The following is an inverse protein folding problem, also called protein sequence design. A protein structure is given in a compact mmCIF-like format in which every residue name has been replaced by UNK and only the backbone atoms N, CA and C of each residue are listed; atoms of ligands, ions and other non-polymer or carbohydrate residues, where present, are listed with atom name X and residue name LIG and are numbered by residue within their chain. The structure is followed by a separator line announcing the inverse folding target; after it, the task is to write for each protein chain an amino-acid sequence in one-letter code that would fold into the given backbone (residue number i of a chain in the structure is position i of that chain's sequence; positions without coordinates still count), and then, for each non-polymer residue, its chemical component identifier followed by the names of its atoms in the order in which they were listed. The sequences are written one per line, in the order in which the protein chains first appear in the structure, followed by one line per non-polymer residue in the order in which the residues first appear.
data_IF_842975698636
#
_entry.id   IF_842975698636
#
_cell.length_a   1.000
_cell.length_b   1.000
_cell.length_c   1.000
_cell.angle_alpha   90.00
_cell.angle_beta   90.00
_cell.angle_gamma   90.00
#
_symmetry.space_group_name_H-M   'P 1'
#
loop_
_entity.id
_entity.type
_entity.pdbx_description
1 polymer ?
#
# COMPACT_ATOMS: atom_id res chain seq x y z
N UNK A 1 -8.37 17.32 -10.29
CA UNK A 1 -7.34 17.13 -9.23
C UNK A 1 -6.85 19.15 -9.23
N UNK A 2 -6.44 19.67 -8.11
CA UNK A 2 -6.00 20.86 -7.73
C UNK A 2 -6.27 22.06 -8.96
N UNK A 3 -5.60 21.87 -9.57
CA UNK A 3 -5.57 23.27 -11.15
C UNK A 3 -6.25 22.69 -12.65
N UNK A 4 -6.40 21.22 -12.25
CA UNK A 4 -7.40 21.24 -13.64
C UNK A 4 -6.70 21.39 -14.60
N UNK A 5 -5.02 21.43 -14.80
CA UNK A 5 -4.65 21.55 -15.97
C UNK A 5 -4.38 20.71 -16.73
N UNK A 6 -4.77 20.98 -17.60
CA UNK A 6 -4.70 19.49 -19.39
C UNK A 6 -2.93 18.77 -19.60
N UNK A 7 -2.46 19.66 -19.01
CA UNK A 7 -0.63 19.08 -19.18
C UNK A 7 -0.19 18.24 -18.24
N UNK A 8 -0.16 18.80 -16.67
CA UNK A 8 -0.06 18.03 -15.82
C UNK A 8 -0.85 16.67 -16.09
N UNK A 9 -1.68 16.27 -16.34
CA UNK A 9 -2.96 15.15 -17.04
C UNK A 9 -1.91 14.16 -18.04
N UNK A 10 -1.87 14.96 -19.02
CA UNK A 10 -1.37 14.44 -20.12
C UNK A 10 0.15 14.17 -20.00
N UNK A 11 1.34 14.28 -18.96
CA UNK A 11 2.12 14.16 -18.44
C UNK A 11 2.16 12.54 -17.55
N UNK A 12 1.54 12.52 -16.41
CA UNK A 12 0.90 11.66 -15.94
C UNK A 12 0.62 10.80 -16.75
N UNK A 13 -0.10 10.33 -18.10
CA UNK A 13 -0.29 9.26 -18.75
C UNK A 13 0.83 9.01 -19.41
N UNK A 14 1.65 9.47 -20.22
CA UNK A 14 2.46 9.39 -21.01
C UNK A 14 3.87 8.22 -19.62
N UNK A 15 4.03 9.08 -18.82
CA UNK A 15 4.75 8.38 -17.22
C UNK A 15 4.22 6.52 -17.12
N UNK A 16 2.67 6.45 -17.18
CA UNK A 16 2.03 5.50 -16.92
C UNK A 16 2.20 4.59 -17.98
N UNK A 17 2.06 5.55 -18.86
CA UNK A 17 2.26 4.18 -20.70
C UNK A 17 3.57 3.98 -20.49
N UNK A 18 4.45 4.83 -20.13
CA UNK A 18 6.28 4.48 -19.96
C UNK A 18 6.04 2.99 -18.91
N UNK A 19 5.86 3.48 -17.82
CA UNK A 19 5.91 2.18 -17.01
C UNK A 19 5.70 0.72 -17.36
N UNK A 20 4.33 0.61 -18.11
CA UNK A 20 4.14 -0.29 -18.47
C UNK A 20 5.11 -0.81 -19.89
N UNK A 21 5.60 0.31 -20.72
CA UNK A 21 5.83 -0.31 -21.98
C UNK A 21 7.26 -0.55 -21.63
N UNK A 22 8.31 -0.54 -20.91
CA UNK A 22 9.14 -0.63 -20.21
C UNK A 22 9.80 -1.79 -19.79
N UNK A 23 8.43 -2.54 -19.46
CA UNK A 23 8.17 -3.44 -18.74
C UNK A 23 8.18 -3.71 -16.92
N UNK A 24 8.48 -2.50 -16.78
CA UNK A 24 8.56 -2.50 -14.93
C UNK A 24 7.39 -3.23 -14.31
N UNK A 25 5.93 -2.96 -15.24
CA UNK A 25 4.29 -3.03 -14.75
C UNK A 25 3.79 -4.31 -15.69
N UNK A 26 3.96 -5.38 -15.08
CA UNK A 26 3.10 -6.28 -16.08
C UNK A 26 1.55 -6.32 -15.93
N UNK A 27 0.69 -5.74 -16.65
CA UNK A 27 -0.61 -5.64 -16.47
C UNK A 27 -1.38 -7.02 -16.65
N UNK A 28 -0.84 -8.02 -17.25
CA UNK A 28 -1.65 -9.42 -16.96
C UNK A 28 -1.28 -10.37 -15.51
N UNK A 29 -0.15 -10.17 -15.00
CA UNK A 29 0.40 -10.62 -14.07
C UNK A 29 0.31 -9.70 -13.30
N UNK A 30 0.30 -8.39 -12.57
CA UNK A 30 0.01 -7.67 -11.37
C UNK A 30 1.71 -7.77 -11.31
N UNK A 31 2.52 -8.61 -11.69
CA UNK A 31 4.17 -7.86 -11.46
C UNK A 31 4.51 -6.63 -11.66
N UNK A 32 4.74 -6.18 -10.98
CA UNK A 32 5.87 -4.75 -10.34
C UNK A 32 7.39 -4.53 -10.15
N UNK A 33 7.95 -4.56 -10.71
CA UNK A 33 9.24 -4.42 -10.71
C UNK A 33 10.25 -2.92 -9.79
N UNK A 34 11.19 -3.13 -9.42
CA UNK A 34 11.65 -2.25 -8.69
C UNK A 34 12.66 -0.75 -9.56
N UNK A 35 12.89 -1.85 -10.80
CA UNK A 35 13.51 -0.91 -11.36
C UNK A 35 13.77 -1.56 -12.25
N UNK A 36 15.34 -0.52 -13.27
CA UNK A 36 15.76 -1.29 -14.66
C UNK A 36 16.75 -0.75 -14.65
N UNK A 37 17.82 -0.68 -15.18
CA UNK A 37 19.41 -0.46 -15.77
C UNK A 37 19.31 0.60 -17.27
N UNK A 38 19.29 1.90 -16.97
CA UNK A 38 19.29 2.93 -18.37
C UNK A 38 20.61 2.61 -18.99
N UNK A 39 21.46 1.45 -19.22
CA UNK A 39 22.35 1.28 -19.36
C UNK A 39 21.99 0.89 -21.18
N UNK A 40 20.84 -1.14 -20.79
CA UNK A 40 20.24 -1.49 -21.95
C UNK A 40 18.80 -1.63 -21.64
N UNK A 41 18.01 -1.15 -21.08
CA UNK A 41 16.57 -1.04 -20.65
C UNK A 41 15.66 -2.26 -20.00
N UNK A 42 17.02 -3.38 -20.21
CA UNK A 42 16.45 -5.02 -19.82
C UNK A 42 16.63 -5.15 -18.87
N UNK A 43 17.73 -5.15 -18.10
CA UNK A 43 18.31 -5.82 -16.42
C UNK A 43 17.29 -5.03 -15.71
N UNK A 44 16.54 -5.82 -15.47
CA UNK A 44 15.11 -5.22 -13.73
C UNK A 44 15.98 -5.37 -12.46
N UNK A 45 15.84 -4.80 -11.93
CA UNK A 45 16.14 -5.27 -10.63
C UNK A 45 14.74 -5.70 -10.26
N UNK A 46 14.32 -6.42 -9.77
CA UNK A 46 13.08 -7.87 -9.13
C UNK A 46 13.29 -7.95 -7.64
N UNK A 47 13.54 -7.14 -6.77
CA UNK A 47 13.20 -6.47 -5.34
C UNK A 47 12.09 -5.74 -5.64
N UNK A 48 10.94 -6.61 -4.77
CA UNK A 48 9.53 -6.09 -4.66
C UNK A 48 9.26 -4.93 -3.29
N UNK A 49 9.11 -4.19 -3.15
CA UNK A 49 8.52 -3.35 -1.84
C UNK A 49 7.14 -3.14 -2.01
N UNK A 50 6.14 -2.89 -1.07
CA UNK A 50 5.43 -2.64 -1.06
C UNK A 50 4.68 -1.28 -1.43
N UNK A 51 6.07 -0.25 -1.10
CA UNK A 51 5.87 1.26 -1.52
C UNK A 51 4.93 0.88 -3.31
N UNK A 52 6.02 0.40 -4.16
CA UNK A 52 5.87 0.64 -5.36
C UNK A 52 4.62 0.01 -5.78
N UNK A 53 4.10 -0.63 -5.18
CA UNK A 53 2.94 -1.68 -5.42
C UNK A 53 1.27 0.25 -5.17
N UNK A 54 1.49 0.42 -3.83
CA UNK A 54 1.18 1.37 -3.21
C UNK A 54 1.09 2.97 -3.88
N UNK A 55 2.54 3.14 -4.43
CA UNK A 55 1.84 4.17 -5.22
C UNK A 55 1.55 4.10 -6.37
N UNK A 56 2.13 2.90 -7.04
CA UNK A 56 0.90 2.34 -8.51
C UNK A 56 -0.39 2.48 -8.57
N UNK A 57 -0.80 1.72 -7.46
CA UNK A 57 -2.59 1.30 -6.97
C UNK A 57 -3.09 2.93 -6.72
N UNK A 58 -2.11 3.80 -6.42
CA UNK A 58 -2.71 5.08 -6.05
C UNK A 58 -2.33 5.72 -6.96
N UNK A 59 -1.51 5.56 -7.83
CA UNK A 59 -1.67 6.68 -8.63
C UNK A 59 -2.88 5.92 -10.18
N UNK A 60 -3.18 4.87 -10.35
CA UNK A 60 -4.81 4.35 -10.79
C UNK A 60 -5.64 4.90 -10.31
N UNK A 61 -6.03 4.95 -8.96
CA UNK A 61 -7.24 5.44 -8.75
C UNK A 61 -7.23 6.91 -8.64
N UNK A 62 -6.09 7.44 -8.44
CA UNK A 62 -6.39 8.99 -8.90
C UNK A 62 -6.85 9.51 -10.23
N UNK A 63 -5.83 8.79 -11.16
CA UNK A 63 -6.42 8.46 -12.73
C UNK A 63 -7.64 8.40 -13.00
N UNK A 64 -8.04 7.38 -12.44
CA UNK A 64 -9.50 6.96 -12.59
C UNK A 64 -10.34 8.36 -12.05
N UNK A 65 -9.93 9.20 -10.61
CA UNK A 65 -10.81 10.37 -10.69
C UNK A 65 -10.51 11.55 -11.22
N UNK A 66 -9.26 11.87 -11.98
CA UNK A 66 -9.01 12.26 -13.19
C UNK A 66 -9.89 12.63 -14.46
N UNK A 67 -10.01 11.26 -14.40
CA UNK A 67 -10.61 11.19 -16.20
C UNK A 67 -12.15 10.50 -15.95
N UNK A 68 -12.35 10.11 -14.93
CA UNK A 68 -13.83 8.86 -14.98
C UNK A 68 -13.64 7.91 -15.91
N UNK A 69 -12.23 7.34 -16.50
CA UNK A 69 -12.30 6.31 -17.29
C UNK A 69 -11.79 4.63 -16.48
N UNK A 70 -13.15 4.37 -16.58
CA UNK A 70 -12.69 2.75 -15.77
C UNK A 70 -11.88 1.88 -15.93
N UNK A 71 -11.00 2.14 -16.93
CA UNK A 71 -9.73 1.20 -17.52
C UNK A 71 -8.36 1.48 -16.47
N UNK A 72 -8.41 2.49 -15.51
CA UNK A 72 -7.41 2.57 -14.69
C UNK A 72 -7.70 2.38 -13.62
N UNK A 73 -8.99 1.52 -12.98
CA UNK A 73 -9.31 0.32 -11.69
C UNK A 73 -9.15 -1.13 -12.23
N UNK A 74 -9.78 -0.96 -13.63
CA UNK A 74 -9.56 -2.22 -14.36
C UNK A 74 -8.36 -2.80 -14.04
N UNK A 75 -7.02 -1.87 -14.86
CA UNK A 75 -5.66 -2.22 -14.37
C UNK A 75 -4.94 -2.45 -13.27
N UNK A 76 -5.63 -1.72 -11.93
CA UNK A 76 -5.24 -1.60 -10.86
C UNK A 76 -5.52 -3.66 -9.92
N UNK A 77 -6.49 -3.92 -10.59
CA UNK A 77 -6.54 -5.30 -10.47
C UNK A 77 -6.04 -6.21 -9.98
N UNK A 78 -4.91 -6.81 -11.27
CA UNK A 78 -3.60 -7.72 -11.12
C UNK A 78 -2.95 -7.25 -10.20
N UNK A 79 -2.56 -5.71 -10.08
CA UNK A 79 -1.22 -5.09 -8.65
C UNK A 79 -1.56 -5.89 -8.03
N UNK A 80 -3.50 -5.11 -7.72
CA UNK A 80 -3.72 -5.44 -6.32
C UNK A 80 -3.55 -6.58 -5.59
N UNK A 81 -4.39 -7.76 -6.69
CA UNK A 81 -4.59 -9.06 -6.36
C UNK A 81 -2.99 -9.75 -5.59
N UNK A 82 -1.88 -9.79 -6.94
CA UNK A 82 -0.58 -9.70 -6.30
C UNK A 82 0.07 -9.24 -5.71
N UNK A 83 -0.30 -7.83 -4.91
CA UNK A 83 0.34 -6.91 -3.53
C UNK A 83 -0.13 -7.92 -2.70
N UNK A 84 -1.49 -7.90 -2.46
CA UNK A 84 -2.14 -8.60 -1.60
C UNK A 84 -1.28 -9.88 -1.15
N UNK A 85 -1.09 -10.29 -2.09
CA UNK A 85 -0.61 -11.96 -1.95
C UNK A 85 0.91 -12.01 -1.87
N UNK A 86 1.23 -10.89 -1.69
CA UNK A 86 3.09 -10.65 -1.19
C UNK A 86 2.88 -9.40 -0.05
N UNK A 87 2.40 -9.26 0.20
CA UNK A 87 2.46 -8.05 1.16
C UNK A 87 1.86 -8.45 2.94
N UNK A 88 0.52 -9.08 2.15
CA UNK A 88 -0.34 -9.46 3.14
C UNK A 88 -1.35 -10.70 3.19
N UNK A 89 0.47 -11.35 3.14
CA UNK A 89 -0.11 -12.87 2.87
C UNK A 89 -0.34 -14.11 3.94
N UNK A 90 -0.58 -15.45 3.48
CA UNK A 90 -1.18 -16.24 4.62
C UNK A 90 0.12 -16.73 5.66
N UNK A 91 1.20 -16.43 5.12
CA UNK A 91 2.23 -16.59 6.26
C UNK A 91 2.42 -15.21 7.15
N UNK A 92 1.86 -14.12 6.93
CA UNK A 92 1.88 -12.99 7.85
C UNK A 92 0.48 -12.59 8.36
N UNK A 93 -0.44 -13.97 8.29
CA UNK A 93 -1.51 -13.75 8.92
C UNK A 93 -2.52 -13.13 8.02
N UNK A 94 -2.40 -12.13 7.16
CA UNK A 94 -3.08 -11.12 6.14
C UNK A 94 -2.37 -10.06 6.70
N UNK A 95 -1.71 -10.35 7.49
CA UNK A 95 -1.27 -8.56 8.20
C UNK A 95 -0.32 -7.84 7.14
N UNK A 96 -0.26 -6.52 6.79
CA UNK A 96 0.90 -6.21 5.92
C UNK A 96 1.93 -5.65 6.68
N UNK A 97 3.44 -6.29 5.78
CA UNK A 97 4.28 -6.77 6.19
C UNK A 97 5.79 -6.42 4.71
N UNK A 98 6.22 -6.11 4.82
CA UNK A 98 7.71 -6.25 4.51
C UNK A 98 8.53 -7.68 3.94
N UNK A 99 9.09 -7.83 3.02
CA UNK A 99 9.56 -9.53 2.74
C UNK A 99 10.88 -9.41 3.26
N UNK A 100 11.56 -8.38 3.89
CA UNK A 100 13.01 -7.62 4.94
C UNK A 100 12.16 -8.25 6.47
N UNK A 101 10.91 -8.28 6.52
CA UNK A 101 11.37 -8.14 7.78
C UNK A 101 11.50 -9.28 8.89
N UNK A 102 10.84 -10.57 8.10
CA UNK A 102 11.08 -11.41 9.00
C UNK A 102 12.61 -11.87 9.37
N UNK A 103 13.16 -11.26 8.49
CA UNK A 103 14.82 -12.01 9.08
C UNK A 103 15.30 -10.45 9.14
N UNK A 104 14.69 -9.40 9.94
CA UNK A 104 15.25 -8.36 10.73
C UNK A 104 16.29 -7.77 9.30
N UNK A 105 16.02 -7.70 8.55
CA UNK A 105 16.95 -7.38 7.20
C UNK A 105 16.81 -5.78 6.84
N UNK A 106 15.60 -5.55 6.96
CA UNK A 106 15.00 -4.20 6.57
C UNK A 106 16.08 -2.88 6.73
N UNK A 107 16.33 -2.29 5.44
CA UNK A 107 17.51 -1.17 6.01
C UNK A 107 16.34 0.26 6.26
N UNK A 108 17.06 1.03 6.59
CA UNK A 108 16.25 2.35 6.90
C UNK A 108 15.24 2.66 6.37
N UNK A 109 15.09 2.51 4.97
CA UNK A 109 14.17 3.51 4.07
C UNK A 109 12.85 2.43 4.13
N UNK A 110 13.56 1.02 4.10
CA UNK A 110 12.51 0.10 3.72
C UNK A 110 11.50 -0.02 4.77
N UNK A 111 11.84 0.04 6.19
CA UNK A 111 11.12 0.02 7.16
C UNK A 111 9.90 1.37 7.31
N UNK A 112 10.05 1.94 6.33
CA UNK A 112 8.83 2.93 6.19
C UNK A 112 7.71 2.54 4.89
N UNK A 113 8.09 1.75 3.76
CA UNK A 113 7.55 1.66 2.43
C UNK A 113 5.81 1.42 3.25
N UNK A 114 5.56 0.15 4.03
CA UNK A 114 4.36 -0.10 4.18
C UNK A 114 2.82 0.78 4.73
N UNK A 115 4.30 2.34 4.58
CA UNK A 115 3.11 3.25 4.70
C UNK A 115 2.41 3.86 4.19
N UNK A 116 3.30 3.77 2.94
CA UNK A 116 2.67 4.34 1.87
C UNK A 116 1.64 3.49 1.01
N UNK A 117 1.73 2.17 1.17
CA UNK A 117 0.90 1.14 0.82
C UNK A 117 -0.63 1.46 1.49
N UNK A 118 -0.33 1.11 2.32
CA UNK A 118 -1.36 1.29 3.68
C UNK A 118 -2.41 2.46 3.18
N UNK A 119 -1.57 3.64 2.95
CA UNK A 119 -2.68 4.99 2.23
C UNK A 119 -3.00 4.96 0.72
N UNK A 120 -2.51 4.18 0.24
CA UNK A 120 -2.78 4.24 -1.13
C UNK A 120 -3.87 3.26 -1.27
N UNK A 121 -4.06 1.74 -0.64
CA UNK A 121 -5.59 1.51 -0.93
C UNK A 121 -6.50 2.24 0.21
N UNK A 122 -6.11 2.67 1.02
CA UNK A 122 -7.43 3.58 0.97
C UNK A 122 -7.55 4.68 -0.15
N UNK A 123 -7.17 5.16 -0.56
CA UNK A 123 -7.43 5.50 -2.17
C UNK A 123 -8.52 4.91 -3.11
N UNK A 124 -7.52 3.45 -3.22
CA UNK A 124 -7.94 2.72 -4.03
C UNK A 124 -9.55 2.10 -3.57
N UNK A 125 -10.22 1.63 -2.13
CA UNK A 125 -11.04 1.48 -1.66
C UNK A 125 -11.82 2.69 -1.93
N UNK A 126 -11.55 4.31 -2.02
CA UNK A 126 -12.51 4.94 -2.01
C UNK A 126 -13.17 5.45 -3.68
N UNK A 127 -12.08 4.96 -4.43
CA UNK A 127 -12.22 5.18 -6.16
C UNK A 127 -13.02 4.28 -6.39
N UNK A 128 -13.08 3.08 -6.25
CA UNK A 128 -12.91 1.70 -6.72
C UNK A 128 -14.77 1.46 -6.55
N UNK A 129 -15.52 0.26 -7.49
CA UNK A 129 -17.02 0.22 -7.44
C UNK A 129 -16.78 -1.22 -6.85
N UNK A 130 -15.80 -2.28 -6.89
CA UNK A 130 -15.69 -3.37 -6.88
C UNK A 130 -15.89 -3.89 -5.16
N UNK A 131 -17.41 -4.41 -5.23
CA UNK A 131 -17.26 -5.07 -3.56
C UNK A 131 -16.20 -5.86 -3.32
N UNK A 132 -16.05 -6.85 -3.85
CA UNK A 132 -14.59 -8.06 -3.49
C UNK A 132 -13.17 -7.07 -3.30
N UNK A 133 -13.13 -6.18 -4.17
CA UNK A 133 -11.87 -5.38 -3.83
C UNK A 133 -11.86 -4.30 -2.41
N UNK A 134 -12.73 -3.64 -2.39
CA UNK A 134 -13.15 -2.98 -1.09
C UNK A 134 -13.18 -4.16 -0.24
N UNK A 135 -13.71 -5.02 0.34
CA UNK A 135 -13.92 -5.65 1.36
C UNK A 135 -12.80 -7.16 1.34
N UNK A 136 -11.60 -6.77 0.33
CA UNK A 136 -10.49 -7.40 0.58
C UNK A 136 -9.45 -6.16 1.16
N UNK A 137 -9.50 -5.11 0.74
CA UNK A 137 -8.97 -3.73 1.62
C UNK A 137 -8.85 -3.79 2.72
N UNK A 138 -10.49 -3.77 3.11
CA UNK A 138 -10.95 -3.33 4.62
C UNK A 138 -10.34 -4.62 5.17
N UNK A 139 -10.51 -5.14 4.59
CA UNK A 139 -9.82 -6.63 5.26
C UNK A 139 -7.97 -6.47 5.95
N UNK A 140 -7.57 -6.46 4.80
CA UNK A 140 -5.92 -6.13 4.86
C UNK A 140 -5.81 -5.07 5.87
N UNK A 141 -6.69 -3.86 5.91
CA UNK A 141 -6.14 -3.02 6.95
C UNK A 141 -6.82 -3.42 8.25
N UNK A 142 -7.80 -3.42 8.03
CA UNK A 142 -8.51 -4.54 9.81
C UNK A 142 -7.46 -5.22 10.66
N UNK A 143 -7.18 -5.99 9.92
CA UNK A 143 -6.46 -7.45 10.54
C UNK A 143 -4.88 -6.74 11.09
N UNK A 144 -4.26 -5.51 9.46
CA UNK A 144 -2.97 -5.24 10.39
C UNK A 144 -3.31 -4.14 11.53
N UNK A 145 -4.05 -3.22 11.73
CA UNK A 145 -4.78 -2.42 12.74
C UNK A 145 -4.71 -2.93 13.71
N UNK A 146 -6.01 -4.44 14.18
CA UNK A 146 -5.81 -5.17 15.06
C UNK A 146 -4.38 -5.88 15.62
N UNK A 147 -4.16 -6.49 14.97
CA UNK A 147 -2.19 -7.01 14.99
C UNK A 147 -1.61 -5.95 15.76
N UNK A 148 -1.59 -4.55 15.09
CA UNK A 148 -0.41 -3.57 15.33
C UNK A 148 -0.82 -3.45 16.54
N UNK A 149 -1.97 -3.02 16.67
CA UNK A 149 -2.95 -2.60 18.82
C UNK A 149 -2.59 -3.58 19.69
N UNK A 150 -2.48 -4.63 19.21
CA UNK A 150 -2.67 -5.96 20.31
C UNK A 150 -1.35 -6.55 20.59
N UNK A 151 -0.65 -5.96 19.83
CA UNK A 151 0.96 -6.71 19.73
C UNK A 151 2.45 -6.09 19.80
N UNK A 152 2.29 -4.83 19.26
CA UNK A 152 3.55 -3.90 18.94
C UNK A 152 3.42 -2.69 19.39
N UNK A 153 2.06 -2.21 19.94
CA UNK A 153 1.98 -0.82 20.82
C UNK A 153 1.80 -0.94 22.34
N UNK A 154 2.56 -0.21 23.27
CA UNK A 154 2.66 0.29 24.52
C UNK A 154 1.16 1.07 25.15
N UNK A 155 1.22 1.29 26.53
CA UNK A 155 0.07 2.23 26.78
C UNK A 155 -0.01 3.86 26.07
N UNK A 156 1.70 4.39 25.60
CA UNK A 156 1.34 5.65 25.28
C UNK A 156 1.23 4.92 23.71
N UNK A 157 1.12 4.63 22.92
CA UNK A 157 0.49 4.19 21.56
C UNK A 157 2.45 4.30 20.75
N UNK A 158 3.42 4.23 21.61
CA UNK A 158 4.68 3.80 21.15
C UNK A 158 4.44 2.58 20.25
N UNK A 159 4.53 2.09 18.98
CA UNK A 159 4.37 0.92 18.40
C UNK A 159 5.84 0.46 17.24
N UNK A 160 5.95 -0.77 17.95
CA UNK A 160 6.94 -1.63 17.21
C UNK A 160 6.38 -0.87 15.22
N UNK A 161 7.60 -1.25 14.32
CA UNK A 161 7.32 -1.26 13.27
C UNK A 161 6.93 -2.71 12.56
N UNK A 162 6.99 -4.04 13.17
CA UNK A 162 6.96 -5.20 12.87
C UNK A 162 5.75 -5.82 13.50
N UNK A 163 4.46 -5.51 12.48
CA UNK A 163 3.40 -6.00 13.55
C UNK A 163 2.94 -7.56 13.16
N UNK A 164 3.88 -8.34 12.77
CA UNK A 164 3.42 -9.96 12.47
C UNK A 164 4.13 -10.48 14.09
N UNK A 165 4.70 -9.86 14.35
CA UNK A 165 5.04 -10.38 15.34
C UNK A 165 5.28 -9.87 16.91
N UNK A 166 5.34 -10.20 18.31
CA UNK A 166 5.01 -9.89 19.61
C UNK A 166 6.73 -9.00 19.73
N UNK A 167 6.95 -7.69 19.37
CA UNK A 167 7.80 -7.09 19.40
C UNK A 167 7.51 -6.28 20.35
N UNK A 168 9.06 -5.89 21.34
CA UNK A 168 8.81 -4.75 22.59
C UNK A 168 8.63 -3.45 21.44
N UNK A 169 7.46 -2.51 21.93
CA UNK A 169 7.72 -0.93 21.52
C UNK A 169 8.84 -0.52 21.52
N UNK A 170 9.04 0.41 20.82
CA UNK A 170 10.17 1.27 20.03
C UNK A 170 9.83 2.64 20.03
N UNK A 171 10.53 3.57 20.50
CA UNK A 171 10.61 5.04 20.01
C UNK A 171 11.18 5.45 19.07
N UNK A 172 10.60 4.70 17.98
CA UNK A 172 11.19 5.22 16.93
C UNK A 172 10.61 5.86 15.68
N UNK A 173 10.78 6.85 15.27
CA UNK A 173 10.18 7.85 14.20
C UNK A 173 9.52 6.65 13.00
N UNK A 174 10.40 6.39 12.79
CA UNK A 174 10.01 4.94 11.81
C UNK A 174 9.05 4.22 11.60
N UNK A 175 8.86 3.45 12.65
CA UNK A 175 7.68 2.57 13.48
C UNK A 175 6.16 2.99 13.53
N UNK A 176 6.29 4.75 14.42
CA UNK A 176 5.50 5.27 14.70
C UNK A 176 4.63 6.35 13.18
N UNK A 177 5.83 6.27 12.47
CA UNK A 177 5.11 6.89 10.70
C UNK A 177 4.48 5.29 10.49
N UNK A 178 4.50 4.31 9.83
CA UNK A 178 4.19 3.16 9.82
C UNK A 178 2.98 2.85 10.45
N UNK A 179 2.70 3.01 11.61
CA UNK A 179 1.46 2.96 12.41
C UNK A 179 0.31 4.15 12.16
N UNK A 180 0.79 5.05 12.14
CA UNK A 180 -0.23 6.28 12.27
C UNK A 180 -0.80 6.30 10.85
N UNK A 181 0.19 6.30 9.79
CA UNK A 181 0.10 5.86 8.67
C UNK A 181 -1.32 4.47 8.56
N UNK A 182 -1.06 3.82 9.11
CA UNK A 182 -2.00 2.96 9.09
C UNK A 182 -3.81 3.12 9.17
N UNK A 183 -3.19 3.42 11.00
CA UNK A 183 -4.45 4.42 11.40
C UNK A 183 -5.10 5.13 10.92
N UNK A 184 -4.67 6.18 9.96
CA UNK A 184 -5.48 7.41 8.89
C UNK A 184 -5.53 6.53 8.24
N UNK A 185 -5.33 5.24 7.55
CA UNK A 185 -5.51 4.63 6.12
C UNK A 185 -7.30 3.96 7.05
N UNK A 186 -6.92 3.17 8.02
CA UNK A 186 -8.42 2.50 8.54
C UNK A 186 -9.68 3.26 8.65
N UNK A 187 -9.58 4.99 9.31
CA UNK A 187 -10.12 5.91 9.06
C UNK A 187 -10.65 6.47 7.87
N UNK A 188 -9.96 6.52 6.71
CA UNK A 188 -10.23 6.75 5.54
C UNK A 188 -10.90 5.55 5.22
N UNK A 189 -11.19 4.36 5.59
CA UNK A 189 -11.91 3.65 4.97
C UNK A 189 -13.32 3.40 5.73
N UNK A 190 -13.57 3.48 6.82
CA UNK A 190 -14.48 3.32 7.20
C UNK A 190 -15.22 4.57 7.88
N UNK A 191 -14.70 5.61 8.15
CA UNK A 191 -15.54 6.98 8.23
C UNK A 191 -15.11 6.72 9.92
N UNK A 192 -16.43 7.71 10.26
CA UNK A 192 -16.46 7.97 11.98
C UNK A 192 -17.13 6.99 11.86
N UNK A 193 -17.89 5.86 11.45
CA UNK A 193 -18.76 4.75 11.74
C UNK A 193 -17.93 3.54 12.42
N UNK A 194 -16.54 3.56 11.92
CA UNK A 194 -15.68 2.51 11.99
C UNK A 194 -14.89 2.59 13.69
N UNK A 195 -15.21 3.65 14.19
CA UNK A 195 -14.34 4.01 15.54
C UNK A 195 -15.72 4.02 16.27
N UNK A 196 -16.46 2.12 16.49
CA UNK A 196 -17.39 1.79 17.39
C UNK A 196 -16.65 2.42 19.10
N UNK A 197 -16.72 3.05 19.77
CA UNK A 197 -16.22 3.45 20.93
C UNK A 197 -16.38 2.54 22.29
N UNK A 198 -16.51 1.43 22.01
CA UNK A 198 -16.38 0.69 23.07
C UNK A 198 -15.54 -0.36 23.35
N UNK A 199 -14.31 -0.26 22.68
CA UNK A 199 -13.14 -0.81 23.30
C UNK A 199 -12.21 -0.27 24.07
N UNK A 200 -12.80 1.22 25.04
CA UNK A 200 -11.65 1.87 25.83
C UNK A 200 -12.55 1.77 26.71
N UNK A 201 -12.67 0.59 27.67
CA UNK A 201 -12.91 0.45 29.09
C UNK A 201 -11.96 0.19 30.11
#
# INVERSE_FOLDING_TARGET
MITKDPETLEKAKSILEWVISSGIANPKTGLLMDGLSVKNCTEFTTFQWSYNYGQWLGSLAWMHKATGDQKYLDMATPYFDYSQRTFAASNTSGIVSELCEPDESCNRDQKGFKAIYARNLAYLHGETNNSTMKQAIEKVIDTSVQAMAAHSCDQDWNCAGNWTTDTHPIQFVRAQHVSAALLVAAVGIHGDSGLDASTCD
#
